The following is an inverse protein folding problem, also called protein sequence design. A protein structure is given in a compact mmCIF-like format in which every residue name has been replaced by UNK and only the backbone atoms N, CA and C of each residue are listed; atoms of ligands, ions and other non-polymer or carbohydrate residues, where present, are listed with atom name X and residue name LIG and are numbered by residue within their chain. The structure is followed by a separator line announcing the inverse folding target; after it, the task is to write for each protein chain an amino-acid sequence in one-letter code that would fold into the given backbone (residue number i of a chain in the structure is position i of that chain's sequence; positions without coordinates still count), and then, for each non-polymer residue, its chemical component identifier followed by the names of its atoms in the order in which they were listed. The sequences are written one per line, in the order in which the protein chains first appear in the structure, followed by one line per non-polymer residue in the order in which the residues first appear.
data_IF_315006397799
#
_entry.id   IF_315006397799
#
_cell.length_a   1.000
_cell.length_b   1.000
_cell.length_c   1.000
_cell.angle_alpha   90.00
_cell.angle_beta   90.00
_cell.angle_gamma   90.00
#
_symmetry.space_group_name_H-M   'P 1'
#
loop_
_entity.id
_entity.type
_entity.pdbx_description
1 polymer ?
#
# COMPACT_ATOMS: atom_id res chain seq x y z
N UNK A 1 33.38 1.15 33.81
CA UNK A 1 34.16 2.36 34.63
C UNK A 1 34.19 3.46 33.60
N UNK A 2 34.40 3.09 31.94
CA UNK A 2 34.48 4.46 30.92
C UNK A 2 33.08 5.54 31.24
N UNK A 3 32.19 4.84 31.20
CA UNK A 3 30.90 5.18 31.67
C UNK A 3 30.76 6.45 32.87
N UNK A 4 31.45 5.43 34.10
CA UNK A 4 31.50 6.28 35.66
C UNK A 4 31.97 7.54 35.32
N UNK A 5 33.41 7.45 34.84
CA UNK A 5 34.51 8.65 33.95
C UNK A 5 33.42 9.65 33.07
N UNK A 6 33.18 9.64 32.27
CA UNK A 6 32.72 10.32 31.13
C UNK A 6 31.38 10.84 31.99
N UNK A 7 30.46 10.25 32.95
CA UNK A 7 29.21 10.62 33.13
C UNK A 7 29.79 11.42 34.44
N UNK A 8 30.62 11.45 35.09
CA UNK A 8 30.79 12.20 36.59
C UNK A 8 32.37 13.53 36.00
N UNK A 9 32.84 13.58 34.93
CA UNK A 9 33.44 14.40 34.21
C UNK A 9 32.40 15.38 33.65
N UNK A 10 31.24 15.29 33.16
CA UNK A 10 30.16 16.25 32.80
C UNK A 10 29.56 16.57 34.25
N UNK A 11 29.67 16.38 35.22
CA UNK A 11 29.10 17.16 36.66
C UNK A 11 30.00 18.19 37.10
N UNK A 12 29.48 19.16 37.54
CA UNK A 12 29.80 20.46 38.29
C UNK A 12 31.30 20.12 38.49
N UNK A 13 31.77 18.91 39.62
CA UNK A 13 33.53 19.29 39.82
C UNK A 13 34.32 18.73 38.61
N UNK A 14 33.98 18.57 37.81
CA UNK A 14 35.11 18.84 36.43
C UNK A 14 35.87 17.73 36.53
N UNK A 15 36.15 16.51 37.32
CA UNK A 15 37.24 15.70 37.45
C UNK A 15 37.14 14.46 38.54
N UNK A 16 37.56 13.80 38.63
CA UNK A 16 37.12 12.16 39.03
C UNK A 16 38.50 11.63 39.61
N UNK A 17 38.35 11.35 40.62
CA UNK A 17 39.58 10.99 41.86
C UNK A 17 39.99 9.45 41.31
N UNK A 18 41.16 9.08 41.41
CA UNK A 18 41.40 7.54 41.56
C UNK A 18 40.80 6.73 41.86
N UNK A 19 41.12 7.31 43.37
CA UNK A 19 40.40 6.55 44.06
C UNK A 19 38.83 5.99 43.97
N UNK A 20 37.76 6.95 43.71
CA UNK A 20 36.49 7.13 42.91
C UNK A 20 36.43 5.86 42.39
N UNK A 21 37.42 5.91 41.55
CA UNK A 21 37.04 5.05 40.35
C UNK A 21 37.72 4.01 40.95
N UNK A 22 38.37 3.24 41.28
CA UNK A 22 39.24 2.34 42.35
C UNK A 22 37.99 1.51 43.02
N UNK A 23 37.09 2.48 43.77
CA UNK A 23 35.74 2.30 44.73
C UNK A 23 34.81 1.57 43.75
N UNK A 24 34.50 2.65 42.99
CA UNK A 24 33.11 1.77 42.06
C UNK A 24 33.50 0.58 41.42
N UNK A 25 34.73 0.89 40.96
CA UNK A 25 35.17 -0.57 40.05
C UNK A 25 35.40 -2.08 41.22
N UNK A 26 35.61 -1.43 42.22
CA UNK A 26 35.98 -2.90 43.54
C UNK A 26 33.94 -3.14 43.72
N UNK A 27 33.40 -2.17 43.73
CA UNK A 27 32.18 -3.09 43.85
C UNK A 27 31.55 -3.23 42.88
N UNK A 28 31.44 -3.15 41.54
CA UNK A 28 30.84 -3.71 40.01
C UNK A 28 31.34 -5.21 39.87
N UNK A 29 33.16 -5.46 40.54
CA UNK A 29 33.90 -6.58 40.40
C UNK A 29 33.09 -7.43 41.43
N UNK A 30 32.71 -7.06 42.65
CA UNK A 30 32.23 -7.74 44.04
C UNK A 30 30.18 -7.96 43.41
N UNK A 31 29.85 -7.39 42.57
CA UNK A 31 28.62 -8.06 41.72
C UNK A 31 28.80 -8.89 40.89
N UNK A 32 29.83 -9.06 40.01
CA UNK A 32 29.77 -9.52 38.88
C UNK A 32 30.56 -10.89 39.42
N UNK A 33 30.92 -11.22 40.88
CA UNK A 33 31.12 -12.41 40.90
C UNK A 33 30.94 -12.49 42.55
N UNK A 34 29.28 -13.00 43.02
CA UNK A 34 29.06 -12.78 44.27
C UNK A 34 29.80 -14.17 44.78
N UNK A 35 29.93 -14.72 44.31
CA UNK A 35 30.61 -16.29 45.01
C UNK A 35 31.97 -16.35 45.59
N UNK A 36 32.46 -15.59 45.34
CA UNK A 36 34.24 -15.41 46.31
C UNK A 36 34.15 -13.89 46.92
N UNK A 37 33.66 -13.93 48.40
CA UNK A 37 33.86 -12.53 48.88
C UNK A 37 35.56 -12.33 49.63
N UNK A 38 36.22 -13.16 49.54
CA UNK A 38 37.29 -13.36 49.91
C UNK A 38 38.48 -12.92 49.15
N UNK A 39 38.50 -12.50 47.88
CA UNK A 39 39.18 -12.22 46.65
C UNK A 39 39.60 -10.64 46.89
N UNK A 40 40.76 -10.03 46.35
CA UNK A 40 41.14 -8.96 46.76
C UNK A 40 40.54 -8.14 45.80
N UNK A 41 39.69 -8.16 45.85
CA UNK A 41 38.77 -6.83 44.83
C UNK A 41 39.51 -5.58 44.47
N UNK A 42 39.73 -5.13 45.43
CA UNK A 42 40.80 -3.54 45.34
C UNK A 42 42.02 -3.64 44.94
N UNK A 43 42.30 -4.82 44.82
CA UNK A 43 43.96 -4.88 43.50
C UNK A 43 43.45 -5.31 42.78
N UNK A 44 42.48 -6.02 42.28
CA UNK A 44 41.52 -5.91 40.62
C UNK A 44 41.53 -4.84 40.13
N UNK A 45 40.97 -4.27 40.84
CA UNK A 45 39.95 -2.89 40.52
C UNK A 45 41.92 -1.81 40.09
N UNK A 46 42.35 -2.28 41.24
CA UNK A 46 43.68 -0.39 40.83
C UNK A 46 44.43 -1.77 39.57
N UNK A 47 44.74 -3.18 39.27
CA UNK A 47 45.30 -3.99 38.05
C UNK A 47 44.38 -3.09 36.87
N UNK A 48 43.19 -3.40 37.32
CA UNK A 48 42.14 -2.81 35.38
C UNK A 48 42.64 -1.19 35.30
N UNK A 49 42.06 -0.21 36.52
CA UNK A 49 42.75 1.03 36.31
C UNK A 49 43.87 1.13 35.90
N UNK A 50 44.53 0.62 36.26
CA UNK A 50 46.54 0.49 35.77
C UNK A 50 47.04 0.08 34.53
N UNK A 51 45.95 -0.87 33.95
CA UNK A 51 45.99 -1.31 32.66
C UNK A 51 45.25 -0.30 31.60
N UNK A 52 44.06 0.36 31.79
CA UNK A 52 43.70 1.46 31.08
C UNK A 52 44.26 2.66 30.84
N UNK A 53 45.26 3.17 32.49
CA UNK A 53 45.62 4.41 32.36
C UNK A 53 47.18 4.57 31.28
N UNK A 54 47.00 3.06 31.04
CA UNK A 54 48.18 2.72 30.11
C UNK A 54 49.69 3.27 30.75
N UNK A 55 49.81 2.72 32.10
CA UNK A 55 51.46 2.71 32.56
C UNK A 55 52.24 2.26 31.94
N UNK A 56 52.97 2.43 31.12
CA UNK A 56 54.34 2.12 30.28
C UNK A 56 54.14 2.00 28.83
N UNK A 57 52.84 1.77 27.70
CA UNK A 57 52.70 1.66 26.60
C UNK A 57 51.56 2.14 26.12
N UNK A 58 51.20 2.65 25.31
CA UNK A 58 50.31 3.17 24.17
C UNK A 58 49.51 1.97 24.16
N UNK A 59 47.99 1.83 24.37
CA UNK A 59 47.34 0.84 23.50
C UNK A 59 47.61 1.08 21.62
N UNK A 60 47.59 0.22 21.48
CA UNK A 60 48.04 -0.25 19.90
C UNK A 60 46.44 -1.13 19.17
N UNK A 61 45.79 -0.29 18.11
CA UNK A 61 44.91 -1.09 17.33
C UNK A 61 45.59 -1.29 15.66
N UNK A 62 45.39 -2.07 14.98
CA UNK A 62 46.08 -2.29 13.73
C UNK A 62 44.93 -1.77 12.98
N UNK A 63 44.92 -1.22 12.01
CA UNK A 63 43.83 -0.50 11.10
C UNK A 63 44.38 -0.78 10.05
N UNK A 64 43.20 -1.69 9.47
CA UNK A 64 43.30 -2.11 8.47
C UNK A 64 42.43 -1.45 7.19
N UNK A 65 43.08 -0.67 6.01
CA UNK A 65 42.59 0.29 5.47
C UNK A 65 42.31 -1.29 4.30
N UNK A 66 40.82 -1.68 3.69
CA UNK A 66 40.40 -2.45 2.53
C UNK A 66 40.61 -2.16 1.20
N UNK A 67 41.99 -2.48 0.78
CA UNK A 67 42.11 -2.00 -0.77
C UNK A 67 40.74 -1.50 -1.59
N UNK A 68 41.05 -0.72 -2.44
CA UNK A 68 39.78 -0.69 -2.85
C UNK A 68 40.33 -1.50 -5.00
N UNK A 69 39.41 -2.25 -5.28
CA UNK A 69 39.11 -2.70 -6.44
C UNK A 69 40.34 -1.71 -7.38
N UNK A 70 41.57 -2.96 -7.71
CA UNK A 70 42.52 -2.67 -8.42
C UNK A 70 44.04 -2.26 -7.57
N UNK A 71 44.00 -1.94 -5.85
CA UNK A 71 45.20 -1.70 -5.49
C UNK A 71 45.56 -3.65 -4.81
N UNK A 72 46.82 -3.62 -4.82
CA UNK A 72 47.79 -4.91 -4.80
C UNK A 72 48.42 -4.53 -2.95
N UNK A 73 47.56 -4.53 -2.28
CA UNK A 73 48.46 -4.17 -0.68
C UNK A 73 47.42 -3.70 0.35
N UNK A 74 46.89 -4.41 0.99
CA UNK A 74 46.16 -3.97 2.64
C UNK A 74 46.99 -3.36 3.48
N UNK A 75 46.94 -1.93 3.63
CA UNK A 75 48.08 -1.22 4.53
C UNK A 75 47.62 -1.12 5.62
N UNK A 76 48.44 -2.04 6.45
CA UNK A 76 47.74 -2.04 8.21
C UNK A 76 48.48 -0.98 8.53
N UNK A 77 48.18 -0.13 9.48
CA UNK A 77 48.32 1.22 10.17
C UNK A 77 48.36 0.78 11.50
N UNK A 78 49.08 0.94 12.55
CA UNK A 78 49.35 0.83 13.95
C UNK A 78 48.82 1.81 14.65
N UNK A 79 47.61 2.09 14.77
CA UNK A 79 46.93 3.47 15.33
C UNK A 79 47.62 3.23 17.19
N UNK A 80 47.60 4.55 17.68
CA UNK A 80 48.06 4.21 19.10
C UNK A 80 46.92 4.82 19.64
N UNK A 81 46.49 4.67 21.44
CA UNK A 81 45.36 5.58 21.22
C UNK A 81 45.43 5.29 23.09
N UNK A 82 44.68 6.33 23.63
CA UNK A 82 44.62 6.62 25.28
C UNK A 82 43.57 6.44 25.55
N UNK A 83 42.96 5.57 26.76
CA UNK A 83 41.33 5.85 26.88
C UNK A 83 41.20 6.63 28.35
N UNK A 84 42.16 6.84 28.93
CA UNK A 84 41.97 7.61 30.43
C UNK A 84 43.49 8.15 30.37
N UNK A 85 43.60 9.81 31.15
CA UNK A 85 44.43 10.34 31.35
C UNK A 85 44.70 10.80 32.97
N UNK A 86 45.59 10.71 33.36
CA UNK A 86 45.57 11.39 34.57
C UNK A 86 45.97 12.74 34.48
N UNK A 87 45.68 13.84 35.36
CA UNK A 87 45.54 15.42 35.32
C UNK A 87 45.53 15.75 36.55
N UNK A 88 46.32 17.08 36.72
CA UNK A 88 46.29 17.29 37.86
C UNK A 88 44.78 18.99 38.00
N UNK A 89 44.04 18.07 39.27
CA UNK A 89 43.22 18.39 39.61
C UNK A 89 43.12 19.18 41.06
N UNK A 90 42.06 20.36 41.41
CA UNK A 90 42.32 21.30 42.26
C UNK A 90 42.10 20.53 43.58
N UNK A 91 41.92 19.30 44.13
CA UNK A 91 41.99 18.48 45.09
C UNK A 91 43.03 16.98 44.94
N UNK A 92 43.80 17.07 43.75
CA UNK A 92 44.74 16.22 43.59
C UNK A 92 45.01 15.71 42.36
N UNK A 93 45.66 14.57 42.00
CA UNK A 93 45.25 14.10 41.07
C UNK A 93 43.53 13.56 40.47
N UNK A 94 43.44 13.82 38.83
CA UNK A 94 42.30 13.41 38.35
C UNK A 94 42.12 12.19 37.20
N UNK A 95 41.42 11.66 37.15
CA UNK A 95 41.22 10.70 35.73
C UNK A 95 40.49 11.75 35.00
N UNK A 96 40.71 11.81 34.06
CA UNK A 96 40.06 12.26 32.90
C UNK A 96 39.51 11.48 31.32
N UNK A 97 38.79 11.35 30.85
CA UNK A 97 38.19 10.37 29.51
C UNK A 97 38.91 11.22 28.43
N UNK A 98 39.70 10.34 27.59
CA UNK A 98 40.20 10.80 26.20
C UNK A 98 39.10 10.90 25.50
N UNK A 99 39.36 11.95 24.18
CA UNK A 99 38.35 11.87 23.36
C UNK A 99 37.86 10.75 22.90
N UNK A 100 39.08 9.91 22.36
CA UNK A 100 38.85 7.82 21.71
C UNK A 100 37.83 7.30 23.04
N UNK A 101 38.16 7.12 24.26
CA UNK A 101 37.55 7.00 25.28
C UNK A 101 36.06 7.30 25.27
N UNK A 102 35.55 8.54 25.07
CA UNK A 102 34.01 9.00 25.06
C UNK A 102 33.84 8.55 23.68
N UNK A 103 34.24 8.40 22.52
CA UNK A 103 33.66 7.70 21.26
C UNK A 103 33.63 6.79 21.33
N UNK A 104 34.48 5.52 21.79
CA UNK A 104 34.56 4.14 22.29
C UNK A 104 33.35 4.01 23.26
N UNK A 105 32.80 4.74 24.31
CA UNK A 105 32.10 4.41 24.86
C UNK A 105 30.50 4.61 24.47
N UNK A 106 30.63 5.56 23.49
CA UNK A 106 29.64 5.51 22.88
C UNK A 106 29.10 4.73 21.97
N UNK A 107 30.13 4.27 21.49
CA UNK A 107 30.27 2.94 20.17
C UNK A 107 29.55 1.62 20.56
N UNK A 108 30.16 1.59 22.16
CA UNK A 108 29.91 0.06 23.03
C UNK A 108 28.84 0.11 23.78
N UNK A 109 28.23 1.20 23.33
CA UNK A 109 26.66 1.53 24.23
C UNK A 109 25.61 1.02 22.58
N UNK A 110 26.40 0.37 21.78
CA UNK A 110 25.71 -0.20 20.45
C UNK A 110 24.19 0.62 20.07
N UNK A 111 24.29 1.43 20.16
CA UNK A 111 23.20 3.06 19.71
C UNK A 111 23.23 3.24 18.22
N UNK A 112 22.37 3.44 17.55
CA UNK A 112 21.94 4.07 16.59
C UNK A 112 23.05 5.24 16.27
N UNK A 113 23.04 5.48 14.58
CA UNK A 113 23.41 6.34 14.18
C UNK A 113 22.97 7.56 14.73
N UNK A 114 21.84 8.19 15.60
CA UNK A 114 21.92 9.11 15.99
C UNK A 114 22.44 9.61 17.18
N UNK A 115 22.94 8.34 17.85
CA UNK A 115 24.11 8.89 19.00
C UNK A 115 25.25 9.42 18.65
N UNK A 116 25.54 8.58 17.68
CA UNK A 116 26.56 9.31 17.12
C UNK A 116 26.91 10.78 16.68
N UNK A 117 25.73 11.09 16.33
CA UNK A 117 25.24 12.76 15.82
C UNK A 117 25.84 13.50 17.14
N UNK A 118 25.01 13.21 18.56
CA UNK A 118 24.63 13.84 19.40
C UNK A 118 25.90 13.31 20.53
N UNK A 119 26.74 12.58 20.21
CA UNK A 119 28.19 12.37 20.89
C UNK A 119 29.31 13.58 20.06
N UNK A 120 28.90 13.67 18.51
CA UNK A 120 29.72 14.77 17.89
C UNK A 120 29.47 16.07 18.46
N UNK A 121 28.01 16.43 18.88
CA UNK A 121 27.53 17.90 19.82
C UNK A 121 27.68 17.90 21.30
N UNK A 122 27.84 16.53 22.26
CA UNK A 122 29.06 16.73 23.27
C UNK A 122 30.47 17.10 23.40
N UNK A 123 31.06 16.52 22.19
CA UNK A 123 32.24 17.11 21.98
C UNK A 123 32.80 18.56 21.82
N UNK A 124 31.81 18.96 20.73
CA UNK A 124 31.94 20.42 20.67
C UNK A 124 31.96 20.99 21.88
N UNK A 125 30.45 20.89 22.59
CA UNK A 125 30.60 21.88 23.53
C UNK A 125 31.73 21.31 24.51
N UNK A 126 32.09 20.38 24.72
CA UNK A 126 33.77 19.82 25.64
C UNK A 126 34.65 20.95 25.53
N UNK A 127 35.11 20.63 23.86
CA UNK A 127 35.78 21.10 23.34
C UNK A 127 35.78 23.10 23.83
N UNK A 128 34.53 23.67 23.42
CA UNK A 128 34.40 24.44 23.40
C UNK A 128 34.20 25.45 25.16
N UNK A 129 33.92 24.77 26.24
CA UNK A 129 34.56 24.53 27.50
C UNK A 129 35.73 24.89 27.63
N UNK A 130 36.95 24.39 27.08
CA UNK A 130 37.99 24.04 27.42
C UNK A 130 38.54 25.29 26.49
N UNK A 131 37.76 25.91 26.01
CA UNK A 131 38.53 26.93 24.93
C UNK A 131 39.07 26.03 23.38
N UNK A 132 39.32 25.06 23.36
CA UNK A 132 39.79 24.81 21.75
C UNK A 132 38.83 25.22 21.08
N UNK A 133 38.83 25.83 20.69
CA UNK A 133 37.80 26.58 19.59
C UNK A 133 37.96 25.87 17.95
N UNK A 134 39.36 25.51 17.87
CA UNK A 134 40.20 25.54 16.59
C UNK A 134 39.05 23.64 16.40
N UNK A 135 39.47 23.08 17.57
CA UNK A 135 38.82 21.78 17.12
C UNK A 135 37.60 21.72 17.50
N UNK A 136 36.40 22.12 17.91
CA UNK A 136 35.06 22.79 18.34
C UNK A 136 34.65 22.62 16.95
N UNK A 137 35.41 23.59 16.35
CA UNK A 137 34.74 24.04 14.89
C UNK A 137 35.05 22.78 14.16
N UNK A 138 36.24 21.67 13.68
CA UNK A 138 36.20 20.76 13.32
C UNK A 138 35.35 19.49 13.67
N UNK A 139 34.74 19.47 14.99
CA UNK A 139 34.14 18.40 15.66
C UNK A 139 32.54 18.78 14.65
N UNK A 140 32.06 20.40 15.17
CA UNK A 140 31.05 20.64 14.41
C UNK A 140 30.95 20.44 13.48
N UNK A 141 32.25 20.84 12.16
CA UNK A 141 31.77 20.18 10.57
C UNK A 141 31.30 19.04 10.40
N UNK A 142 31.97 17.84 11.47
CA UNK A 142 31.81 16.63 11.36
C UNK A 142 30.55 15.77 12.03
N UNK A 143 30.09 16.67 12.78
CA UNK A 143 28.84 16.39 13.29
C UNK A 143 27.39 17.02 11.82
N UNK A 144 27.56 17.98 11.54
CA UNK A 144 26.75 18.33 10.24
C UNK A 144 26.85 17.47 9.48
N UNK A 145 28.24 17.02 8.87
CA UNK A 145 28.21 15.82 8.13
C UNK A 145 27.78 14.72 8.62
N UNK A 146 27.71 14.38 9.90
CA UNK A 146 26.93 13.09 10.19
C UNK A 146 25.36 13.23 10.67
N UNK A 147 24.73 14.22 10.31
CA UNK A 147 23.47 14.87 10.42
C UNK A 147 22.99 14.33 9.35
N UNK A 148 23.46 15.31 8.19
CA UNK A 148 23.35 15.06 6.60
C UNK A 148 23.18 13.11 6.12
N UNK A 149 23.93 12.45 6.60
CA UNK A 149 24.22 11.13 6.29
C UNK A 149 22.65 10.05 7.13
N UNK A 150 22.80 10.76 8.60
CA UNK A 150 21.55 10.07 9.00
C UNK A 150 20.09 10.67 8.37
N UNK A 151 20.22 11.82 7.96
CA UNK A 151 18.80 12.37 7.44
C UNK A 151 18.51 11.85 5.91
N UNK A 152 19.94 11.49 4.78
CA UNK A 152 19.24 10.44 3.79
C UNK A 152 18.97 9.40 3.90
N UNK A 153 19.72 8.27 4.73
CA UNK A 153 19.24 7.08 5.56
C UNK A 153 17.76 7.15 6.27
N UNK A 154 17.39 8.23 7.17
CA UNK A 154 15.92 8.33 7.16
C UNK A 154 14.84 8.35 6.29
N UNK A 155 15.50 9.16 5.23
CA UNK A 155 14.44 9.72 3.97
C UNK A 155 14.54 8.12 3.10
N UNK A 156 15.33 7.28 2.73
CA UNK A 156 15.48 6.19 2.20
C UNK A 156 14.35 4.89 2.58
N UNK A 157 14.38 4.97 4.08
CA UNK A 157 13.28 4.30 4.91
C UNK A 157 12.30 4.62 4.48
N UNK A 158 11.44 5.74 4.72
CA UNK A 158 10.21 6.96 4.23
C UNK A 158 10.24 5.79 2.54
N UNK A 159 10.87 6.07 2.10
CA UNK A 159 11.00 6.02 0.40
C UNK A 159 10.31 4.79 0.00
N UNK A 160 11.07 3.70 0.56
CA UNK A 160 10.40 2.54 0.55
C UNK A 160 9.17 2.49 0.65
N UNK A 161 8.24 3.05 1.82
CA UNK A 161 6.61 2.93 1.43
C UNK A 161 6.42 3.96 0.06
N UNK A 162 7.10 4.16 -0.49
CA UNK A 162 6.35 4.99 -1.69
C UNK A 162 6.31 4.32 -2.43
N UNK A 163 7.66 2.95 -2.50
CA UNK A 163 7.73 1.82 -3.45
C UNK A 163 6.80 0.87 -3.36
N UNK A 164 6.84 0.47 -2.04
CA UNK A 164 5.92 -1.01 -1.70
C UNK A 164 5.34 -0.70 -0.37
N UNK A 165 4.33 0.04 -0.24
CA UNK A 165 3.56 0.11 1.33
C UNK A 165 3.22 -1.68 1.80
N UNK A 166 3.26 -2.75 0.74
CA UNK A 166 3.10 -3.77 1.76
C UNK A 166 4.54 -4.22 2.07
N UNK A 167 6.04 -3.81 1.84
CA UNK A 167 7.31 -4.33 2.26
C UNK A 167 7.21 -3.57 3.84
N UNK A 168 6.31 -2.83 4.37
CA UNK A 168 6.57 -1.93 5.72
C UNK A 168 5.02 -2.13 6.14
N UNK A 169 5.57 -2.59 7.51
CA UNK A 169 4.26 -2.43 8.90
C UNK A 169 3.83 -0.91 8.76
N UNK A 170 3.41 -0.56 8.39
CA UNK A 170 2.26 0.57 8.90
C UNK A 170 1.42 -0.18 9.91
N UNK A 171 0.81 -1.27 10.44
CA UNK A 171 -0.24 -1.15 11.36
C UNK A 171 0.84 -1.53 12.78
N UNK A 172 1.79 -1.46 12.96
CA UNK A 172 2.74 -1.46 14.54
C UNK A 172 4.09 -1.06 14.08
N UNK A 173 5.35 -1.41 13.79
CA UNK A 173 6.42 -1.59 13.26
C UNK A 173 6.48 0.34 12.97
N UNK A 174 6.19 0.78 11.88
CA UNK A 174 6.40 2.22 11.28
C UNK A 174 5.91 3.35 12.16
N UNK A 175 4.63 3.33 12.52
CA UNK A 175 4.32 4.25 13.71
C UNK A 175 5.30 4.10 14.93
N UNK A 176 5.63 3.30 15.63
CA UNK A 176 6.56 3.19 16.82
C UNK A 176 7.61 4.28 15.87
N UNK A 177 8.36 3.27 15.34
CA UNK A 177 9.73 3.79 14.86
C UNK A 177 9.58 5.53 14.49
N UNK A 178 8.61 6.17 13.85
CA UNK A 178 8.25 7.74 13.46
C UNK A 178 8.37 8.19 14.99
N UNK A 179 7.77 7.55 15.82
CA UNK A 179 7.41 8.44 16.84
C UNK A 179 8.73 8.28 17.69
N UNK A 180 9.28 7.61 17.84
CA UNK A 180 11.08 7.15 18.07
C UNK A 180 11.89 8.32 17.58
N UNK A 181 11.59 8.09 15.84
CA UNK A 181 12.34 9.55 15.09
C UNK A 181 12.17 10.52 15.59
N UNK A 182 10.78 11.14 15.92
CA UNK A 182 10.63 12.56 15.94
C UNK A 182 10.93 12.39 17.45
N UNK A 183 11.21 11.59 18.81
CA UNK A 183 11.80 12.13 19.96
C UNK A 183 13.19 12.59 20.49
N UNK A 184 14.06 11.72 19.14
CA UNK A 184 15.27 11.74 18.84
C UNK A 184 15.45 13.28 17.75
N UNK A 185 14.62 13.19 16.96
CA UNK A 185 15.10 14.83 16.41
C UNK A 185 14.65 15.99 17.12
N UNK A 186 13.74 16.16 18.08
CA UNK A 186 13.55 17.14 19.15
C UNK A 186 14.42 17.06 20.09
N UNK A 187 15.30 15.94 20.59
CA UNK A 187 16.48 15.88 21.07
C UNK A 187 17.59 16.70 20.27
N UNK A 188 17.82 16.37 19.23
CA UNK A 188 18.74 16.91 18.49
C UNK A 188 18.72 18.44 18.18
N UNK A 189 17.35 18.67 18.20
CA UNK A 189 17.69 20.34 17.72
C UNK A 189 17.79 20.95 18.79
N UNK A 190 17.54 20.40 20.17
CA UNK A 190 17.34 21.05 21.27
C UNK A 190 19.02 21.55 21.81
N UNK A 191 19.56 20.16 21.69
CA UNK A 191 21.15 20.06 21.64
C UNK A 191 21.83 21.50 20.34
N UNK A 192 21.52 21.08 19.10
CA UNK A 192 22.04 21.96 18.50
C UNK A 192 21.55 23.98 18.93
N UNK A 193 20.02 23.86 19.68
CA UNK A 193 20.29 25.12 20.45
C UNK A 193 20.77 25.42 21.25
N UNK A 194 21.44 24.92 22.27
CA UNK A 194 22.49 24.63 23.00
C UNK A 194 23.70 24.96 22.84
N UNK A 195 24.25 24.72 21.76
CA UNK A 195 25.67 24.73 20.94
C UNK A 195 25.44 25.94 20.66
N UNK A 196 24.35 27.42 19.66
CA UNK A 196 24.68 28.02 19.52
C UNK A 196 24.23 28.59 20.38
N UNK A 197 23.89 29.14 21.19
CA UNK A 197 23.75 29.85 22.74
C UNK A 197 24.83 30.12 23.27
N UNK A 198 25.49 28.51 23.17
CA UNK A 198 27.11 28.40 24.19
C UNK A 198 27.68 29.26 22.91
N UNK A 199 28.16 29.65 21.83
CA UNK A 199 28.70 29.92 20.79
C UNK A 199 28.94 31.48 20.60
N UNK A 200 27.27 31.74 20.57
CA UNK A 200 27.19 32.88 20.57
C UNK A 200 27.70 33.57 22.06
N UNK A 201 27.72 33.23 23.48
CA UNK A 201 28.19 33.54 24.75
C UNK A 201 29.92 33.82 24.38
N UNK A 202 30.47 32.13 23.83
CA UNK A 202 31.85 32.50 23.74
C UNK A 202 32.39 33.24 22.93
N UNK A 203 31.76 33.79 21.68
CA UNK A 203 32.49 35.09 20.57
C UNK A 203 32.27 36.12 21.33
N UNK A 204 31.99 36.53 23.27
CA UNK A 204 32.14 37.73 23.32
C UNK A 204 33.70 37.78 23.82
N UNK A 205 34.41 36.59 23.56
CA UNK A 205 36.09 36.76 23.71
C UNK A 205 36.69 36.76 22.06
N UNK A 206 37.53 38.40 21.88
CA UNK A 206 37.80 38.85 20.69
C UNK A 206 38.90 37.63 20.11
N UNK A 207 39.33 37.08 20.81
CA UNK A 207 40.46 35.84 20.15
C UNK A 207 39.96 34.37 19.81
N UNK A 208 38.73 34.39 19.93
CA UNK A 208 37.76 33.69 19.46
C UNK A 208 36.63 33.88 18.83
N UNK A 209 36.56 34.96 18.12
CA UNK A 209 34.90 35.61 17.84
C UNK A 209 34.86 34.98 16.23
N UNK A 210 35.78 34.94 15.66
CA UNK A 210 35.54 34.71 14.13
C UNK A 210 35.57 33.12 13.73
N UNK A 211 36.00 32.18 14.80
CA UNK A 211 35.89 30.54 15.18
C UNK A 211 34.67 30.40 15.61
N UNK A 212 33.98 31.06 16.73
CA UNK A 212 32.90 31.12 17.28
C UNK A 212 31.94 31.58 16.24
N UNK A 213 31.76 32.29 15.26
CA UNK A 213 30.73 32.59 13.92
C UNK A 213 30.95 31.09 13.06
N UNK A 214 31.59 30.76 12.74
CA UNK A 214 31.82 29.82 12.12
C UNK A 214 31.43 28.77 12.55
N UNK A 215 31.62 28.28 13.64
CA UNK A 215 30.97 27.14 14.68
C UNK A 215 29.19 27.52 14.89
N UNK A 216 29.17 28.88 14.80
CA UNK A 216 27.51 29.31 14.84
C UNK A 216 26.88 28.86 13.14
N UNK A 217 27.65 29.10 12.26
CA UNK A 217 27.21 28.83 10.78
C UNK A 217 26.82 27.26 10.57
N UNK A 218 27.88 26.66 11.44
CA UNK A 218 27.54 24.99 11.11
C UNK A 218 26.84 24.20 11.58
N UNK A 219 26.79 24.97 13.07
CA UNK A 219 25.76 24.08 13.77
C UNK A 219 24.35 24.77 12.84
N UNK A 220 23.94 25.50 12.62
CA UNK A 220 22.64 26.08 11.79
C UNK A 220 22.27 25.59 11.00
N UNK A 221 23.49 24.99 9.81
CA UNK A 221 23.52 24.25 9.20
C UNK A 221 22.91 22.59 9.19
N UNK A 222 23.44 22.16 10.39
CA UNK A 222 23.23 21.14 11.45
C UNK A 222 21.28 20.77 11.73
N UNK A 223 21.01 22.02 11.95
CA UNK A 223 19.41 22.63 12.61
C UNK A 223 19.08 22.24 11.18
N UNK A 224 19.27 23.32 10.24
CA UNK A 224 18.33 23.26 9.16
C UNK A 224 18.28 21.56 8.61
N UNK A 225 19.16 20.63 8.44
CA UNK A 225 18.94 19.24 8.25
C UNK A 225 18.11 18.65 9.18
N UNK A 226 17.88 18.66 10.15
CA UNK A 226 16.85 18.22 10.98
C UNK A 226 15.59 18.52 10.90
N UNK A 227 15.19 20.47 10.44
CA UNK A 227 14.49 20.47 10.25
C UNK A 227 13.30 20.24 9.16
N UNK A 228 14.08 20.16 8.64
CA UNK A 228 13.55 19.44 6.51
C UNK A 228 13.16 18.05 7.20
N UNK A 229 14.14 16.82 8.29
CA UNK A 229 13.70 15.54 8.16
C UNK A 229 12.81 15.72 8.48
N UNK A 230 12.47 16.63 10.09
CA UNK A 230 11.18 16.55 11.13
C UNK A 230 9.81 17.23 9.87
N UNK A 231 9.75 18.15 8.91
CA UNK A 231 8.77 18.18 8.35
C UNK A 231 8.61 16.84 6.96
N UNK A 232 9.32 16.56 6.81
CA UNK A 232 9.26 15.20 6.23
C UNK A 232 8.74 14.19 7.09
N UNK A 233 9.16 13.44 7.84
CA UNK A 233 8.78 12.65 8.74
C UNK A 233 7.31 12.89 9.13
N UNK A 234 6.72 14.41 9.41
CA UNK A 234 5.88 14.77 9.70
C UNK A 234 4.76 14.60 8.61
N UNK A 235 5.34 14.80 7.24
CA UNK A 235 4.51 14.22 6.05
C UNK A 235 4.06 12.68 5.47
N UNK A 236 4.99 11.79 6.63
CA UNK A 236 4.93 10.74 6.12
C UNK A 236 3.47 9.94 5.96
N UNK A 237 2.36 9.98 6.74
CA UNK A 237 1.38 10.25 6.58
C UNK A 237 0.46 10.25 5.84
N UNK A 238 0.59 11.42 5.09
CA UNK A 238 -0.13 11.59 4.10
C UNK A 238 0.80 11.03 2.64
N UNK A 239 1.87 11.08 3.11
CA UNK A 239 2.30 9.93 1.83
C UNK A 239 1.96 8.68 1.47
N UNK A 240 2.15 8.07 2.89
CA UNK A 240 1.01 6.41 2.85
C UNK A 240 -0.02 6.43 2.05
N UNK A 241 -1.05 7.13 2.88
CA UNK A 241 -2.61 7.27 2.18
C UNK A 241 -2.31 7.17 1.00
N UNK A 242 -1.39 8.63 0.45
CA UNK A 242 -1.10 8.60 -1.21
C UNK A 242 -0.91 7.31 -1.66
N UNK A 243 0.16 6.77 -1.28
CA UNK A 243 0.77 5.57 -1.78
C UNK A 243 -0.36 4.37 -2.09
N UNK A 244 -1.37 4.39 -1.02
CA UNK A 244 -2.01 3.10 -0.58
C UNK A 244 -3.50 3.00 -1.66
N UNK A 245 -3.61 4.80 -2.15
CA UNK A 245 -4.51 4.65 -3.20
C UNK A 245 -4.47 4.46 -4.27
N UNK A 246 -3.24 4.43 -4.62
CA UNK A 246 -1.78 4.17 -6.02
C UNK A 246 -1.89 2.43 -6.01
N UNK A 247 -1.84 1.89 -5.10
CA UNK A 247 -1.28 0.43 -4.86
C UNK A 247 -2.46 -0.56 -4.31
N UNK A 248 -3.19 -0.25 -4.16
CA UNK A 248 -4.03 -1.07 -3.48
C UNK A 248 -4.47 -2.12 -4.48
N UNK A 249 -4.88 -1.84 -5.74
CA UNK A 249 -4.80 -1.96 -7.15
C UNK A 249 -4.17 -2.64 -7.72
N UNK A 250 -2.38 -2.25 -7.27
CA UNK A 250 -1.80 -2.98 -8.84
C UNK A 250 -1.59 -4.48 -8.52
N UNK A 251 -1.68 -5.55 -9.42
CA UNK A 251 -1.48 -6.66 -9.06
C UNK A 251 0.32 -7.28 -8.81
N UNK A 252 0.26 -8.22 -8.10
CA UNK A 252 1.68 -8.53 -8.04
C UNK A 252 2.09 -9.89 -8.74
N UNK A 253 3.89 -9.62 -9.03
CA UNK A 253 4.06 -11.28 -9.38
C UNK A 253 3.43 -11.67 -10.61
N UNK A 254 2.80 -13.24 -10.38
CA UNK A 254 2.84 -13.89 -11.17
C UNK A 254 1.04 -13.77 -11.20
N UNK A 255 0.28 -12.65 -10.81
CA UNK A 255 -1.13 -12.29 -10.55
C UNK A 255 -1.32 -11.21 -12.00
N UNK A 256 0.00 -10.48 -12.54
CA UNK A 256 -0.20 -9.98 -13.27
C UNK A 256 0.28 -10.86 -14.93
N UNK A 257 0.60 -12.02 -14.58
CA UNK A 257 0.52 -12.56 -16.11
C UNK A 257 -0.31 -13.67 -16.01
N UNK A 258 -1.70 -13.55 -15.35
CA UNK A 258 -2.54 -14.23 -15.31
C UNK A 258 -3.91 -13.15 -16.36
N UNK A 259 -4.20 -13.83 -17.47
CA UNK A 259 -4.97 -13.26 -17.87
C UNK A 259 -6.31 -13.63 -17.73
N UNK A 260 -7.54 -12.55 -16.75
CA UNK A 260 -8.66 -13.44 -16.46
C UNK A 260 -9.19 -13.64 -17.33
N UNK A 261 -9.10 -13.21 -18.80
CA UNK A 261 -10.20 -13.68 -19.60
C UNK A 261 -9.71 -15.19 -20.43
N UNK A 262 -8.63 -15.26 -20.36
CA UNK A 262 -7.94 -16.69 -21.14
C UNK A 262 -7.80 -17.39 -20.03
N UNK A 263 -7.51 -16.95 -19.01
CA UNK A 263 -6.73 -17.96 -18.23
C UNK A 263 -7.84 -18.40 -16.35
N UNK A 264 -9.16 -17.76 -16.30
CA UNK A 264 -9.95 -18.03 -15.50
C UNK A 264 -11.73 -17.79 -16.32
N UNK A 265 -11.68 -16.88 -16.80
CA UNK A 265 -12.92 -16.87 -17.61
C UNK A 265 -13.44 -17.99 -18.95
N UNK A 266 -12.31 -18.34 -20.18
CA UNK A 266 -12.71 -19.50 -20.22
C UNK A 266 -12.35 -20.51 -20.02
N UNK A 267 -11.74 -21.00 -19.23
CA UNK A 267 -11.95 -22.49 -18.10
C UNK A 267 -13.52 -22.52 -18.27
N UNK A 268 -13.69 -21.06 -17.10
CA UNK A 268 -14.99 -20.94 -16.36
C UNK A 268 -16.11 -21.61 -17.21
N UNK A 269 -16.34 -21.07 -18.61
CA UNK A 269 -17.52 -20.69 -19.12
C UNK A 269 -17.63 -22.45 -19.89
N UNK A 270 -16.22 -23.54 -19.76
CA UNK A 270 -16.24 -24.41 -20.45
C UNK A 270 -16.31 -25.51 -19.25
N UNK A 271 -16.22 -25.18 -17.88
CA UNK A 271 -16.43 -25.98 -16.85
C UNK A 271 -17.87 -26.64 -16.47
N UNK A 272 -18.48 -28.17 -15.37
CA UNK A 272 -19.57 -28.10 -15.28
C UNK A 272 -20.02 -27.46 -14.01
N UNK A 273 -21.21 -27.41 -14.31
CA UNK A 273 -21.97 -26.68 -12.85
C UNK A 273 -21.06 -26.19 -11.60
N UNK A 274 -20.78 -27.50 -11.13
CA UNK A 274 -19.94 -27.94 -9.87
C UNK A 274 -18.61 -26.95 -9.55
N UNK A 275 -18.46 -27.53 -10.91
CA UNK A 275 -16.74 -25.93 -10.82
C UNK A 275 -16.62 -25.21 -10.94
N UNK A 276 -17.82 -24.76 -11.94
CA UNK A 276 -18.42 -23.24 -11.89
C UNK A 276 -18.80 -22.90 -10.25
N UNK A 277 -20.11 -22.87 -9.70
CA UNK A 277 -19.89 -23.06 -8.22
C UNK A 277 -18.57 -22.27 -7.76
N UNK A 278 -17.93 -23.28 -7.26
CA UNK A 278 -17.11 -23.78 -6.44
C UNK A 278 -16.28 -22.29 -7.06
N UNK A 279 -15.61 -22.19 -7.80
CA UNK A 279 -14.51 -21.24 -8.51
C UNK A 279 -15.09 -19.48 -8.69
N UNK A 280 -16.47 -19.68 -8.48
CA UNK A 280 -17.35 -18.09 -8.79
C UNK A 280 -17.11 -17.88 -7.31
N UNK A 281 -17.01 -18.58 -6.42
CA UNK A 281 -17.31 -18.37 -4.99
C UNK A 281 -15.79 -17.79 -4.24
N UNK A 282 -14.68 -18.48 -5.12
CA UNK A 282 -13.42 -17.93 -4.67
C UNK A 282 -12.64 -16.84 -5.10
N UNK A 283 -13.11 -16.87 -5.80
CA UNK A 283 -13.47 -15.48 -7.03
C UNK A 283 -13.59 -14.47 -6.69
N UNK A 284 -15.36 -14.62 -5.92
CA UNK A 284 -16.40 -13.60 -5.76
C UNK A 284 -15.49 -12.66 -4.30
N UNK A 285 -14.98 -14.07 -3.54
CA UNK A 285 -14.49 -13.84 -2.24
C UNK A 285 -13.30 -12.98 -2.14
N UNK A 286 -12.20 -13.30 -3.85
CA UNK A 286 -10.81 -12.53 -3.41
C UNK A 286 -11.11 -11.18 -4.16
N UNK A 287 -12.09 -11.03 -4.62
CA UNK A 287 -12.69 -9.87 -5.79
C UNK A 287 -13.49 -8.59 -5.13
N UNK A 288 -14.27 -9.06 -4.58
CA UNK A 288 -15.40 -8.59 -3.86
C UNK A 288 -14.89 -7.81 -2.49
N UNK A 289 -14.56 -6.18 -2.29
CA UNK A 289 -13.77 -6.24 -0.87
C UNK A 289 -14.79 -6.75 0.01
N UNK A 290 -14.31 -6.96 1.31
CA UNK A 290 -15.23 -7.47 2.58
C UNK A 290 -16.40 -6.65 2.88
N UNK A 291 -17.61 -6.96 2.80
CA UNK A 291 -18.38 -5.82 3.04
C UNK A 291 -18.63 -5.71 4.40
N UNK A 292 -18.04 -4.72 4.74
CA UNK A 292 -18.12 -4.07 6.18
C UNK A 292 -19.66 -3.31 6.93
N UNK A 293 -20.22 -4.67 7.48
CA UNK A 293 -21.99 -4.07 8.07
C UNK A 293 -21.62 -2.63 8.39
N UNK A 294 -22.20 -1.97 8.19
CA UNK A 294 -22.65 -0.05 8.60
C UNK A 294 -23.08 0.15 9.92
N UNK A 295 -21.65 -0.43 10.41
CA UNK A 295 -21.34 -0.05 12.04
C UNK A 295 -21.57 1.19 12.94
N UNK A 296 -23.04 1.71 13.18
CA UNK A 296 -24.21 2.62 13.37
C UNK A 296 -23.40 2.73 14.75
N UNK A 297 -22.63 3.79 14.83
CA UNK A 297 -22.32 4.41 16.53
C UNK A 297 -23.58 4.90 17.25
N UNK A 298 -24.00 5.18 18.51
CA UNK A 298 -24.78 4.82 19.51
C UNK A 298 -25.22 6.48 19.08
N UNK A 299 -23.76 7.52 18.99
CA UNK A 299 -24.06 9.08 18.70
C UNK A 299 -24.76 9.20 16.86
N UNK A 300 -24.45 8.83 16.49
CA UNK A 300 -24.77 8.60 14.37
C UNK A 300 -26.09 8.30 14.97
N UNK A 301 -26.71 7.00 15.58
CA UNK A 301 -27.73 6.68 15.22
C UNK A 301 -28.40 7.80 15.88
N UNK A 302 -28.09 8.23 17.30
CA UNK A 302 -29.40 9.65 18.40
C UNK A 302 -29.12 10.62 17.07
N UNK A 303 -28.67 10.65 16.58
CA UNK A 303 -27.83 12.00 15.79
C UNK A 303 -29.10 12.50 14.39
N UNK A 304 -29.24 10.92 13.76
CA UNK A 304 -30.23 10.88 12.64
C UNK A 304 -32.11 10.37 13.03
N UNK A 305 -31.78 10.14 14.39
CA UNK A 305 -33.21 9.82 14.81
C UNK A 305 -33.77 10.63 15.46
N UNK A 306 -32.86 11.51 15.68
CA UNK A 306 -32.96 12.98 16.54
C UNK A 306 -33.38 14.29 15.56
N UNK A 307 -32.33 14.15 13.91
CA UNK A 307 -32.95 15.03 12.92
C UNK A 307 -34.15 14.93 12.63
N UNK A 308 -34.51 16.39 12.57
CA UNK A 308 -35.61 16.96 12.40
C UNK A 308 -36.13 16.14 10.86
N UNK A 309 -37.01 15.84 10.24
CA UNK A 309 -37.35 14.91 9.58
C UNK A 309 -37.07 15.95 8.35
N UNK A 310 -36.13 16.37 7.57
CA UNK A 310 -35.87 16.85 5.94
C UNK A 310 -36.89 16.01 5.63
N UNK A 311 -37.78 16.77 4.56
CA UNK A 311 -38.22 16.17 3.41
C UNK A 311 -36.75 16.25 1.99
N UNK A 312 -36.69 14.92 2.47
CA UNK A 312 -35.20 14.89 1.10
C UNK A 312 -36.22 14.99 -0.46
N UNK A 313 -36.49 16.13 -0.90
CA UNK A 313 -35.99 16.16 -1.98
C UNK A 313 -35.12 15.06 -2.56
N UNK A 314 -35.63 14.15 -2.62
CA UNK A 314 -34.60 13.05 -3.39
C UNK A 314 -34.33 13.39 -5.05
N UNK A 315 -33.13 13.54 -5.10
CA UNK A 315 -32.55 14.03 -6.66
C UNK A 315 -32.73 13.06 -7.50
N UNK A 316 -33.41 12.97 -8.55
CA UNK A 316 -33.76 12.06 -9.19
C UNK A 316 -32.25 11.36 -9.38
N UNK A 317 -32.45 9.76 -9.35
CA UNK A 317 -31.63 9.17 -9.54
C UNK A 317 -30.97 10.11 -10.94
N UNK A 318 -29.41 10.05 -10.71
CA UNK A 318 -28.70 10.57 -11.89
C UNK A 318 -28.77 8.85 -12.42
N UNK A 319 -29.74 9.09 -13.28
CA UNK A 319 -30.00 8.02 -14.38
C UNK A 319 -29.22 8.69 -15.65
N UNK A 320 -27.39 7.96 -15.75
CA UNK A 320 -26.78 7.88 -16.83
C UNK A 320 -27.22 8.22 -18.52
N UNK A 321 -27.54 9.34 -18.39
CA UNK A 321 -28.67 9.80 -19.92
C UNK A 321 -27.49 8.56 -20.74
N UNK A 322 -28.21 7.69 -21.39
CA UNK A 322 -27.14 6.83 -21.80
C UNK A 322 -26.89 7.70 -23.43
N UNK A 323 -26.31 8.24 -23.35
CA UNK A 323 -27.17 9.79 -24.19
C UNK A 323 -26.79 9.53 -26.30
N UNK A 324 -28.32 9.79 -26.29
CA UNK A 324 -28.69 9.33 -27.91
C UNK A 324 -28.11 8.24 -28.34
N UNK A 325 -28.31 6.75 -27.60
CA UNK A 325 -28.35 5.59 -28.44
C UNK A 325 -28.70 5.80 -29.59
N UNK A 326 -27.48 6.62 -30.78
CA UNK A 326 -28.23 6.46 -31.96
C UNK A 326 -28.98 5.21 -32.62
N UNK A 327 -29.97 5.81 -33.48
CA UNK A 327 -30.78 5.15 -33.60
C UNK A 327 -30.72 3.83 -34.08
N UNK A 328 -31.26 2.90 -33.06
CA UNK A 328 -30.68 1.34 -32.86
C UNK A 328 -30.51 0.95 -34.21
N UNK A 329 -29.26 0.39 -34.53
CA UNK A 329 -29.18 -0.12 -36.02
C UNK A 329 -29.71 -0.90 -36.52
N UNK A 330 -31.21 -1.02 -37.04
CA UNK A 330 -32.20 -1.67 -37.46
C UNK A 330 -31.66 -3.11 -37.57
N UNK A 331 -31.82 -4.01 -37.17
CA UNK A 331 -31.26 -4.99 -37.57
C UNK A 331 -32.30 -5.59 -38.41
N UNK A 332 -32.49 -4.73 -39.58
CA UNK A 332 -33.45 -4.62 -40.65
C UNK A 332 -33.44 -6.27 -41.39
N UNK A 333 -34.35 -6.91 -41.54
CA UNK A 333 -34.66 -8.45 -42.10
C UNK A 333 -34.86 -7.88 -42.99
N UNK A 334 -33.43 -8.68 -44.43
CA UNK A 334 -33.83 -8.36 -45.81
C UNK A 334 -35.42 -8.51 -46.72
N UNK A 335 -35.50 -7.49 -47.37
CA UNK A 335 -36.80 -7.33 -47.77
C UNK A 335 -37.37 -8.93 -48.84
N UNK A 336 -36.10 -9.56 -49.44
CA UNK A 336 -36.59 -11.10 -49.98
C UNK A 336 -36.81 -12.12 -49.08
N UNK A 337 -36.41 -11.77 -47.66
CA UNK A 337 -36.21 -12.79 -46.26
C UNK A 337 -38.17 -12.60 -45.49
N UNK A 338 -38.08 -11.17 -45.62
CA UNK A 338 -39.07 -10.63 -44.71
C UNK A 338 -40.54 -11.12 -45.83
N UNK A 339 -40.18 -11.03 -47.23
CA UNK A 339 -41.57 -11.17 -47.83
C UNK A 339 -42.06 -13.13 -47.89
N UNK A 340 -40.63 -13.42 -48.16
CA UNK A 340 -40.86 -15.20 -47.90
C UNK A 340 -41.25 -15.80 -46.76
N UNK A 341 -40.90 -14.87 -45.79
CA UNK A 341 -41.56 -15.06 -44.51
C UNK A 341 -42.91 -15.51 -43.86
N UNK A 342 -43.13 -13.77 -44.99
CA UNK A 342 -44.85 -13.46 -45.07
C UNK A 342 -45.65 -14.80 -45.27
N UNK A 343 -45.62 -14.70 -46.99
CA UNK A 343 -45.75 -15.65 -47.57
C UNK A 343 -46.00 -17.16 -46.64
N UNK A 344 -44.77 -17.42 -46.00
CA UNK A 344 -45.27 -18.79 -45.05
C UNK A 344 -45.73 -18.74 -44.56
N UNK A 345 -45.89 -18.13 -43.37
CA UNK A 345 -46.57 -17.56 -42.24
C UNK A 345 -48.50 -17.27 -43.05
N UNK A 346 -48.56 -16.41 -43.91
CA UNK A 346 -49.50 -16.51 -44.36
C UNK A 346 -50.42 -17.66 -44.69
N UNK A 347 -50.37 -18.83 -44.92
CA UNK A 347 -50.70 -20.30 -44.83
C UNK A 347 -51.23 -20.62 -43.69
N UNK A 348 -50.57 -20.29 -42.37
CA UNK A 348 -51.09 -20.65 -41.41
C UNK A 348 -52.55 -19.77 -40.75
N UNK A 349 -52.94 -18.84 -41.37
CA UNK A 349 -53.82 -18.38 -41.94
C UNK A 349 -55.31 -19.09 -42.06
N UNK A 350 -55.01 -19.75 -43.59
CA UNK A 350 -55.53 -20.72 -44.06
C UNK A 350 -56.01 -22.17 -42.87
N UNK A 351 -54.97 -22.50 -42.52
CA UNK A 351 -54.72 -23.83 -41.91
C UNK A 351 -54.25 -23.65 -41.05
N UNK A 352 -54.76 -23.84 -39.55
CA UNK A 352 -53.48 -24.42 -38.47
C UNK A 352 -52.47 -25.03 -38.41
N UNK A 353 -51.34 -24.61 -38.65
CA UNK A 353 -50.01 -25.00 -39.08
C UNK A 353 -48.74 -25.32 -37.69
N UNK A 354 -48.26 -26.11 -37.50
CA UNK A 354 -47.23 -26.49 -36.29
C UNK A 354 -45.84 -25.51 -36.90
N UNK A 355 -45.51 -24.62 -36.03
CA UNK A 355 -44.11 -24.28 -36.02
C UNK A 355 -42.60 -25.01 -36.64
N UNK A 356 -42.77 -26.62 -36.50
CA UNK A 356 -42.12 -27.90 -37.16
C UNK A 356 -42.26 -27.43 -38.62
N UNK A 357 -43.66 -27.90 -39.22
CA UNK A 357 -44.10 -27.59 -40.64
C UNK A 357 -43.88 -26.11 -41.37
N UNK A 358 -43.62 -25.14 -40.46
CA UNK A 358 -43.68 -24.17 -40.88
C UNK A 358 -42.11 -23.75 -41.40
N UNK A 359 -41.33 -24.46 -40.04
CA UNK A 359 -39.69 -24.37 -40.19
C UNK A 359 -39.24 -25.62 -41.53
N UNK A 360 -40.23 -26.59 -42.20
CA UNK A 360 -39.73 -27.52 -43.11
C UNK A 360 -39.79 -26.81 -44.04
N UNK A 361 -41.04 -25.96 -44.07
CA UNK A 361 -41.47 -25.22 -45.34
C UNK A 361 -40.24 -24.14 -46.00
N UNK A 362 -40.06 -23.30 -44.78
CA UNK A 362 -38.83 -22.47 -44.59
C UNK A 362 -37.39 -23.00 -45.66
N UNK A 363 -37.07 -24.18 -45.19
CA UNK A 363 -36.24 -25.06 -45.25
C UNK A 363 -36.39 -25.41 -46.92
N UNK A 364 -37.72 -25.74 -47.45
CA UNK A 364 -37.30 -26.02 -49.15
C UNK A 364 -37.41 -24.95 -49.82
N UNK A 365 -37.73 -23.29 -49.07
CA UNK A 365 -37.96 -22.19 -49.99
C UNK A 365 -36.25 -21.62 -49.91
N UNK A 366 -35.64 -22.55 -49.44
CA UNK A 366 -34.38 -21.91 -48.94
C UNK A 366 -33.55 -21.27 -49.85
N UNK A 367 -33.95 -21.38 -50.90
CA UNK A 367 -33.06 -20.76 -52.42
C UNK A 367 -33.59 -20.21 -53.11
N UNK A 368 -34.85 -19.40 -52.51
CA UNK A 368 -35.41 -18.56 -53.03
C UNK A 368 -35.00 -17.05 -52.26
N UNK A 369 -33.90 -16.87 -51.17
CA UNK A 369 -33.61 -16.08 -50.07
C UNK A 369 -32.08 -16.07 -50.21
N UNK A 370 -31.27 -14.56 -50.12
CA UNK A 370 -30.00 -14.78 -50.28
C UNK A 370 -29.51 -15.37 -48.79
N UNK A 371 -30.22 -14.88 -47.56
CA UNK A 371 -29.54 -15.96 -46.30
C UNK A 371 -30.97 -16.76 -46.00
N UNK A 372 -30.96 -18.05 -46.16
CA UNK A 372 -31.69 -18.72 -45.65
C UNK A 372 -31.79 -19.04 -44.42
N UNK A 373 -30.63 -18.83 -43.39
CA UNK A 373 -30.16 -19.17 -42.10
C UNK A 373 -31.05 -17.89 -40.73
N UNK A 374 -30.85 -16.35 -41.58
CA UNK A 374 -31.86 -15.49 -41.75
C UNK A 374 -33.84 -15.46 -41.72
N UNK A 375 -33.84 -16.50 -42.84
CA UNK A 375 -35.58 -16.83 -42.60
C UNK A 375 -35.78 -18.03 -41.91
N UNK A 376 -35.12 -18.87 -41.37
CA UNK A 376 -35.64 -19.87 -40.12
C UNK A 376 -35.81 -18.71 -39.14
N UNK A 377 -34.61 -17.92 -38.51
CA UNK A 377 -34.24 -17.35 -37.65
C UNK A 377 -35.58 -16.09 -37.42
N UNK A 378 -36.26 -15.42 -38.67
CA UNK A 378 -37.50 -14.60 -39.08
C UNK A 378 -39.02 -15.15 -38.53
N UNK A 379 -38.61 -16.80 -39.22
CA UNK A 379 -39.85 -17.34 -38.76
C UNK A 379 -40.26 -18.13 -37.14
N UNK A 380 -38.86 -18.60 -36.86
CA UNK A 380 -38.90 -18.84 -35.57
C UNK A 380 -39.77 -17.56 -34.56
N UNK A 381 -38.49 -16.37 -34.89
CA UNK A 381 -38.56 -15.54 -33.93
C UNK A 381 -40.22 -15.01 -33.80
N UNK A 382 -40.95 -14.68 -34.95
CA UNK A 382 -41.76 -14.24 -35.46
C UNK A 382 -43.41 -15.13 -34.78
N UNK A 383 -42.77 -16.25 -34.65
CA UNK A 383 -43.75 -17.53 -34.20
C UNK A 383 -43.78 -17.02 -32.45
N UNK A 384 -42.51 -16.86 -31.82
CA UNK A 384 -42.56 -16.67 -30.67
C UNK A 384 -43.39 -15.04 -30.25
N UNK A 385 -43.09 -14.41 -31.28
CA UNK A 385 -43.57 -13.36 -30.96
C UNK A 385 -45.19 -12.95 -31.00
N UNK A 386 -45.75 -13.76 -31.66
CA UNK A 386 -47.30 -13.98 -31.46
C UNK A 386 -47.70 -14.37 -30.29
N UNK A 387 -46.70 -15.74 -29.61
CA UNK A 387 -46.94 -16.26 -28.50
C UNK A 387 -46.79 -15.24 -27.27
N UNK A 388 -45.84 -14.58 -27.48
CA UNK A 388 -45.59 -13.99 -26.27
C UNK A 388 -46.28 -12.63 -25.83
N UNK A 389 -46.78 -11.75 -26.83
CA UNK A 389 -47.47 -10.52 -27.44
C UNK A 389 -48.62 -11.09 -27.47
N UNK A 390 -49.46 -11.93 -27.55
CA UNK A 390 -50.78 -12.40 -27.64
C UNK A 390 -51.45 -11.38 -29.11
N UNK A 391 -53.03 -11.31 -27.77
CA UNK A 391 -53.76 -9.87 -28.48
C UNK A 391 -53.50 -8.38 -28.41
N UNK A 392 -52.44 -8.21 -27.27
CA UNK A 392 -52.25 -7.00 -26.71
C UNK A 392 -50.65 -6.53 -27.71
N UNK A 393 -50.80 -5.98 -28.49
CA UNK A 393 -49.93 -5.76 -29.39
C UNK A 393 -49.84 -4.08 -30.03
N UNK A 394 -49.25 -3.07 -29.36
CA UNK A 394 -48.83 -1.85 -29.71
C UNK A 394 -48.65 -1.90 -31.30
N UNK A 395 -49.04 -0.58 -32.16
CA UNK A 395 -48.66 -0.45 -33.64
C UNK A 395 -47.31 -0.50 -33.24
N UNK A 396 -46.59 0.21 -32.83
CA UNK A 396 -44.95 0.59 -33.03
C UNK A 396 -44.48 -0.68 -32.23
N UNK A 397 -44.79 -1.70 -32.19
CA UNK A 397 -44.00 -3.29 -31.67
C UNK A 397 -44.34 -3.73 -32.90
N UNK A 398 -44.76 -3.88 -33.71
CA UNK A 398 -45.23 -4.64 -34.95
C UNK A 398 -44.08 -4.66 -35.95
N UNK A 399 -43.11 -5.04 -36.60
CA UNK A 399 -42.39 -5.88 -37.71
C UNK A 399 -42.76 -4.40 -38.77
N UNK A 400 -41.20 -3.30 -38.69
CA UNK A 400 -41.78 -2.16 -39.67
C UNK A 400 -41.53 -2.98 -40.91
N UNK A 401 -41.35 -4.27 -41.64
CA UNK A 401 -41.99 -4.68 -42.88
C UNK A 401 -43.41 -4.97 -42.87
N UNK A 402 -43.86 -3.95 -43.40
CA UNK A 402 -45.82 -4.21 -43.87
C UNK A 402 -46.29 -5.47 -44.12
N UNK A 403 -45.75 -6.30 -44.96
CA UNK A 403 -46.10 -7.75 -45.68
C UNK A 403 -46.10 -8.55 -44.38
N UNK A 404 -44.59 -9.06 -43.57
CA UNK A 404 -44.68 -9.43 -42.41
C UNK A 404 -45.75 -8.88 -41.55
N UNK A 405 -46.28 -7.70 -41.09
CA UNK A 405 -47.05 -7.23 -39.96
C UNK A 405 -48.61 -7.44 -40.54
N UNK A 406 -48.41 -7.61 -41.73
CA UNK A 406 -49.74 -7.78 -42.32
C UNK A 406 -50.14 -9.83 -42.31
N UNK A 407 -49.05 -9.95 -42.05
CA UNK A 407 -49.06 -11.85 -42.21
C UNK A 407 -49.68 -12.57 -40.45
N UNK A 408 -48.58 -11.55 -39.60
CA UNK A 408 -48.61 -12.14 -38.43
C UNK A 408 -50.30 -11.17 -37.56
N UNK A 409 -50.78 -10.23 -37.89
CA UNK A 409 -51.77 -9.43 -36.90
C UNK A 409 -52.98 -10.49 -37.37
N UNK A 410 -53.45 -11.49 -38.06
CA UNK A 410 -54.29 -12.38 -37.83
C UNK A 410 -53.95 -13.62 -36.49
N UNK A 411 -52.73 -14.02 -36.52
CA UNK A 411 -52.20 -14.95 -36.11
C UNK A 411 -52.22 -14.93 -34.60
N UNK A 412 -52.50 -16.47 -33.77
CA UNK A 412 -52.73 -16.83 -32.50
C UNK A 412 -51.68 -18.14 -32.32
N UNK A 413 -50.68 -18.03 -31.45
CA UNK A 413 -50.23 -19.37 -31.19
C UNK A 413 -50.52 -19.77 -29.92
N UNK A 414 -50.67 -21.21 -30.10
CA UNK A 414 -50.91 -21.98 -28.98
C UNK A 414 -50.15 -22.97 -28.59
N UNK A 415 -49.39 -23.27 -27.18
CA UNK A 415 -48.68 -24.68 -26.48
C UNK A 415 -49.80 -25.78 -26.29
N UNK A 416 -49.42 -26.57 -27.10
CA UNK A 416 -50.15 -27.84 -27.07
C UNK A 416 -49.09 -29.06 -26.38
N UNK A 417 -48.04 -28.76 -25.40
CA UNK A 417 -46.87 -29.36 -24.97
C UNK A 417 -46.53 -29.98 -25.60
N UNK A 418 -45.92 -30.17 -27.30
CA UNK A 418 -44.94 -31.15 -27.39
C UNK A 418 -44.01 -29.74 -28.03
N UNK A 419 -42.61 -30.62 -28.02
CA UNK A 419 -41.24 -29.75 -28.04
C UNK A 419 -41.13 -29.58 -29.55
N UNK A 420 -40.84 -28.80 -29.90
CA UNK A 420 -40.01 -28.98 -31.22
C UNK A 420 -38.70 -29.64 -31.28
N UNK A 421 -39.07 -30.45 -32.18
CA UNK A 421 -37.88 -31.29 -32.02
C UNK A 421 -37.20 -30.69 -33.51
N UNK A 422 -35.65 -29.63 -33.44
CA UNK A 422 -35.37 -29.29 -34.72
C UNK A 422 -33.63 -29.37 -34.17
N UNK A 423 -32.66 -29.36 -34.78
CA UNK A 423 -31.20 -29.48 -34.89
C UNK A 423 -30.82 -27.93 -33.87
N UNK A 424 -31.62 -26.94 -34.62
CA UNK A 424 -30.79 -25.92 -33.83
C UNK A 424 -31.96 -24.49 -33.33
N UNK A 425 -33.24 -25.03 -33.39
CA UNK A 425 -34.55 -24.42 -32.30
C UNK A 425 -34.46 -25.23 -31.31
N UNK A 426 -35.04 -24.66 -30.41
CA UNK A 426 -35.29 -25.47 -28.70
C UNK A 426 -36.57 -24.39 -28.55
N UNK A 427 -37.33 -25.53 -27.73
CA UNK A 427 -38.98 -24.81 -27.20
C UNK A 427 -40.17 -25.95 -27.51
N UNK A 428 -42.01 -25.02 -27.68
CA UNK A 428 -42.89 -25.33 -27.64
C UNK A 428 -42.75 -25.64 -29.16
N UNK A 429 -43.25 -26.62 -29.59
CA UNK A 429 -43.87 -26.53 -31.23
C UNK A 429 -45.28 -25.89 -30.90
N UNK A 430 -45.14 -24.46 -31.39
CA UNK A 430 -46.58 -23.55 -31.38
C UNK A 430 -47.40 -24.12 -32.97
N UNK A 431 -48.74 -24.05 -32.27
CA UNK A 431 -49.42 -24.39 -33.42
C UNK A 431 -50.15 -22.91 -33.76
N UNK A 432 -49.68 -22.00 -34.74
CA UNK A 432 -50.14 -21.19 -35.65
C UNK A 432 -51.55 -21.39 -36.38
N UNK A 433 -52.41 -20.11 -35.82
CA UNK A 433 -53.52 -20.33 -36.66
C UNK A 433 -54.37 -18.94 -36.37
N UNK A 434 -55.41 -18.78 -37.14
CA UNK A 434 -56.55 -17.48 -36.81
C UNK A 434 -57.26 -17.87 -35.67
N UNK A 435 -57.76 -16.76 -34.84
CA UNK A 435 -58.52 -16.79 -33.82
C UNK A 435 -60.09 -17.87 -34.17
N UNK A 436 -60.23 -17.57 -35.54
CA UNK A 436 -62.17 -18.01 -35.88
C UNK A 436 -61.56 -19.88 -36.67
N UNK A 437 -60.21 -19.92 -37.22
CA UNK A 437 -59.45 -21.25 -37.14
C UNK A 437 -59.34 -22.15 -35.63
N UNK A 438 -59.15 -21.29 -34.77
CA UNK A 438 -59.05 -22.39 -33.67
C UNK A 438 -60.31 -22.51 -33.08
N UNK A 439 -61.54 -21.52 -33.08
CA UNK A 439 -62.62 -21.87 -32.79
C UNK A 439 -62.97 -23.20 -33.25
N UNK A 440 -62.88 -23.20 -34.33
CA UNK A 440 -63.24 -24.34 -35.78
C UNK A 440 -62.70 -25.83 -35.12
N UNK A 441 -61.27 -25.83 -34.80
CA UNK A 441 -60.66 -26.84 -34.25
C UNK A 441 -61.40 -27.16 -33.14
N UNK A 442 -61.49 -26.49 -31.76
CA UNK A 442 -62.35 -26.65 -30.48
C UNK A 442 -63.57 -27.37 -30.74
N UNK A 443 -64.65 -26.75 -31.58
CA UNK A 443 -65.56 -27.16 -32.23
C UNK A 443 -65.28 -28.70 -32.78
N UNK A 444 -64.68 -29.20 -33.82
CA UNK A 444 -64.26 -30.18 -34.36
C UNK A 444 -63.62 -31.65 -33.40
N UNK A 445 -63.13 -30.83 -32.25
CA UNK A 445 -62.01 -31.94 -31.13
C UNK A 445 -63.45 -32.18 -30.36
N UNK A 446 -64.78 -31.28 -29.91
CA UNK A 446 -65.94 -31.88 -29.04
C UNK A 446 -67.22 -32.41 -29.55
N UNK A 447 -66.80 -32.11 -31.27
CA UNK A 447 -67.66 -33.01 -32.35
C UNK A 447 -67.24 -34.63 -31.98
N UNK A 448 -66.16 -35.33 -31.67
CA UNK A 448 -65.66 -36.32 -31.81
C UNK A 448 -65.59 -37.03 -30.58
N UNK A 449 -66.00 -36.57 -29.39
CA UNK A 449 -66.35 -36.91 -27.57
C UNK A 449 -67.67 -37.97 -27.88
#
# INVERSE_FOLDING_TARGET
MIDYVVLNQASLDGSVSPAAVVDHLTQVARRMNPSDPRRPWAKVAKLVLGTVLNDGRPHQATWVEPAADDETGERAEAFRFRLLRLTDGDEGAAITATDQAIVLYLQALNTDLADRALALKLMVEIQMKAGEFAKALASSRQATRTAQGLSASLRERLEDTRRDIRAVDWRGEMPTWLTDVLAQLSTQLERDRQLRDLAERSSANPAARDTCREIVREVRRGEDVWLRLERYVQRAIPVFLAAQEVQRFQPRGLAAAIDLARDVLRPLLTADDDSFALSTHELAAGVAPPVVPSCWGLDELCSVLLRAPAIREQPDPEVDDPGDLGDAVGDSVPDDVARCAADILASAAHRPTRLSELLAVARSRAAEVDDPLRLLDVVWGASLWVFVTGDDTAPDDRPRSEDLAAALAPLVALDQGISLVDDRYRGPDLVLATSVALDRMDLDASGAA
#
